data_IF_847211453857
#
_entry.id   IF_847211453857
#
_cell.length_a   1.000
_cell.length_b   1.000
_cell.length_c   1.000
_cell.angle_alpha   90.00
_cell.angle_beta   90.00
_cell.angle_gamma   90.00
#
_symmetry.space_group_name_H-M   'P 1'
#
loop_
_entity.id
_entity.type
_entity.pdbx_description
1 polymer ?
#
# COMPACT_ATOMS: atom_id res chain seq x y z
N UNK A 1 10.52 -2.38 8.11
CA UNK A 1 9.26 -2.64 7.54
C UNK A 1 7.55 -2.12 7.90
N UNK A 2 7.00 -1.60 7.51
CA UNK A 2 5.74 -1.07 7.95
C UNK A 2 4.48 -1.57 7.01
N UNK A 3 3.27 -1.70 7.21
CA UNK A 3 2.18 -1.77 6.08
C UNK A 3 0.90 -0.94 6.66
N UNK A 4 0.94 0.41 6.83
CA UNK A 4 -0.23 0.94 7.05
C UNK A 4 -0.78 1.26 6.03
N UNK A 5 -2.39 1.71 5.84
CA UNK A 5 -3.21 2.25 4.85
C UNK A 5 -2.73 3.37 4.08
N UNK A 6 -2.12 4.46 5.15
CA UNK A 6 -1.38 5.50 4.68
C UNK A 6 -1.94 6.25 3.02
N UNK A 7 -3.38 6.36 3.92
CA UNK A 7 -4.34 7.05 2.76
C UNK A 7 -3.96 8.30 1.99
N UNK A 8 -3.60 9.57 2.72
CA UNK A 8 -2.88 10.74 2.61
C UNK A 8 -1.50 10.86 1.65
N UNK A 9 -1.09 11.46 0.72
CA UNK A 9 -0.04 11.59 0.33
C UNK A 9 1.04 12.50 0.86
N UNK A 10 0.47 13.52 1.17
CA UNK A 10 0.61 14.80 2.12
C UNK A 10 1.51 13.76 3.24
N UNK A 11 1.43 12.74 4.30
CA UNK A 11 1.46 12.43 5.21
C UNK A 11 2.79 11.35 4.82
N UNK A 12 2.34 10.43 3.46
CA UNK A 12 3.26 9.68 2.74
C UNK A 12 5.08 10.29 2.52
N UNK A 13 4.51 11.71 1.45
CA UNK A 13 5.41 12.82 1.68
C UNK A 13 6.64 12.62 2.76
N UNK A 14 5.73 13.32 3.80
CA UNK A 14 6.79 13.94 5.11
C UNK A 14 7.55 12.78 5.47
N UNK A 15 6.86 11.55 5.51
CA UNK A 15 7.55 10.07 5.93
C UNK A 15 8.96 10.17 4.92
N UNK A 16 8.32 9.93 3.64
CA UNK A 16 9.43 9.88 2.76
C UNK A 16 10.75 10.58 3.08
N UNK A 17 10.41 12.02 3.28
CA UNK A 17 11.33 13.28 3.59
C UNK A 17 12.54 13.29 5.05
N UNK A 18 11.27 12.41 5.90
CA UNK A 18 12.02 12.23 7.21
C UNK A 18 12.74 11.36 7.20
N UNK A 19 12.75 10.51 6.68
CA UNK A 19 13.22 8.86 6.72
C UNK A 19 14.29 9.26 5.76
N UNK A 20 14.48 9.48 4.68
CA UNK A 20 15.53 9.67 3.56
C UNK A 20 16.88 10.30 3.71
N UNK A 21 16.76 10.92 5.45
CA UNK A 21 17.74 11.44 5.65
C UNK A 21 18.50 10.80 6.68
N UNK A 22 18.03 9.51 6.96
CA UNK A 22 18.60 8.62 7.44
C UNK A 22 18.97 7.19 6.80
N UNK A 23 18.31 6.83 5.73
CA UNK A 23 18.67 5.84 4.69
C UNK A 23 17.87 5.65 3.66
N UNK A 24 17.40 4.83 2.76
CA UNK A 24 16.67 4.51 1.80
C UNK A 24 15.35 4.36 1.95
N UNK A 25 14.50 5.04 1.22
CA UNK A 25 13.47 4.95 1.34
C UNK A 25 12.58 4.86 0.32
N UNK A 26 11.38 3.20 0.44
CA UNK A 26 10.70 2.63 -0.93
C UNK A 26 9.50 2.43 -0.54
N UNK A 27 8.82 3.35 -1.26
CA UNK A 27 7.08 3.26 -1.20
C UNK A 27 6.96 2.04 -2.11
N UNK A 28 5.93 1.62 -1.70
CA UNK A 28 5.49 0.12 -2.21
C UNK A 28 4.03 0.05 -2.55
N UNK A 29 3.25 0.75 -3.35
CA UNK A 29 1.83 0.82 -3.69
C UNK A 29 1.37 -0.32 -3.89
N UNK A 30 0.20 -1.09 -3.20
CA UNK A 30 -0.25 -1.80 -3.51
C UNK A 30 -1.86 -1.56 -3.80
N UNK A 31 -1.78 -1.36 -5.10
CA UNK A 31 -2.56 -0.60 -6.32
C UNK A 31 -4.32 -1.43 -6.52
N UNK A 32 -4.27 -2.88 -5.55
CA UNK A 32 -5.62 -3.53 -5.82
C UNK A 32 -6.58 -2.76 -5.84
N UNK A 33 -7.28 -2.49 -6.85
CA UNK A 33 -8.94 -1.93 -7.04
C UNK A 33 -9.54 -2.24 -5.28
N UNK A 34 -10.32 -1.03 -5.53
CA UNK A 34 -10.83 -1.39 -3.94
C UNK A 34 -12.12 -2.48 -4.30
N UNK A 35 -12.79 -2.89 -5.48
CA UNK A 35 -13.92 -3.74 -5.49
C UNK A 35 -13.20 -5.26 -5.32
N UNK A 36 -12.21 -5.12 -5.47
CA UNK A 36 -11.03 -6.34 -5.31
C UNK A 36 -11.02 -6.48 -3.77
N UNK A 37 -10.92 -5.66 -2.93
CA UNK A 37 -10.63 -5.90 -1.62
C UNK A 37 -12.36 -5.79 -1.15
N UNK A 38 -13.02 -5.47 -1.53
CA UNK A 38 -14.39 -5.22 -1.11
C UNK A 38 -14.72 -7.17 -1.07
N UNK A 39 -14.59 -7.59 -2.27
CA UNK A 39 -15.11 -8.88 -2.52
C UNK A 39 -14.21 -9.94 -1.26
N UNK A 40 -12.92 -9.30 -1.14
CA UNK A 40 -12.33 -10.77 -0.59
C UNK A 40 -12.96 -9.86 0.90
N UNK A 41 -13.44 -9.38 1.89
CA UNK A 41 -13.34 -8.87 2.78
C UNK A 41 -13.61 -9.61 3.95
N UNK A 42 -11.98 -10.47 4.21
CA UNK A 42 -12.06 -11.39 5.22
C UNK A 42 -12.43 -10.89 6.83
N UNK A 43 -12.83 -9.74 6.84
CA UNK A 43 -12.85 -9.18 8.30
C UNK A 43 -14.35 -8.61 8.71
N UNK A 44 -15.34 -8.50 7.68
CA UNK A 44 -16.15 -8.11 6.99
C UNK A 44 -16.09 -6.22 7.64
N UNK A 45 -15.17 -5.96 7.11
CA UNK A 45 -15.11 -4.43 7.66
C UNK A 45 -15.44 -2.93 6.29
N UNK A 46 -15.89 -3.45 5.33
CA UNK A 46 -15.94 -3.39 4.15
C UNK A 46 -17.65 -3.04 4.57
N UNK A 47 -18.08 -4.53 4.62
CA UNK A 47 -19.40 -4.66 4.59
C UNK A 47 -19.99 -3.57 5.81
N UNK A 48 -19.17 -3.52 7.08
CA UNK A 48 -19.92 -2.64 8.02
C UNK A 48 -19.61 -1.45 7.94
N UNK A 49 -18.99 -1.18 7.02
CA UNK A 49 -19.02 0.54 6.66
C UNK A 49 -19.63 1.00 5.41
N UNK A 50 -20.01 0.01 4.79
CA UNK A 50 -20.70 0.10 3.33
C UNK A 50 -22.52 0.64 4.17
N UNK A 51 -22.38 -0.22 5.80
CA UNK A 51 -23.77 -0.33 6.69
C UNK A 51 -23.38 1.02 7.28
N UNK A 52 -22.41 2.19 7.18
CA UNK A 52 -22.41 3.36 8.17
C UNK A 52 -21.54 2.93 9.56
N UNK A 53 -21.36 1.98 9.86
CA UNK A 53 -20.72 1.33 11.32
C UNK A 53 -19.62 1.92 11.63
N UNK A 54 -19.05 1.85 10.70
CA UNK A 54 -17.72 2.30 10.80
C UNK A 54 -17.48 3.84 9.98
N UNK A 55 -17.38 4.90 10.90
CA UNK A 55 -16.93 6.26 10.23
C UNK A 55 -15.60 6.07 9.46
N UNK A 56 -15.46 7.24 8.54
CA UNK A 56 -13.76 7.72 8.41
C UNK A 56 -13.18 6.06 7.48
N UNK A 57 -13.95 5.33 6.93
CA UNK A 57 -13.39 4.06 6.71
C UNK A 57 -12.29 4.63 4.75
N UNK A 58 -11.39 4.41 5.02
CA UNK A 58 -10.62 4.49 3.83
C UNK A 58 -11.08 3.98 2.47
N UNK A 59 -11.30 4.81 1.62
CA UNK A 59 -11.89 4.00 0.13
C UNK A 59 -13.51 4.12 0.31
N UNK A 60 -14.39 4.17 1.22
CA UNK A 60 -15.77 4.04 1.50
C UNK A 60 -16.05 5.98 1.67
N UNK A 61 -15.11 6.11 2.67
CA UNK A 61 -16.30 7.31 3.48
C UNK A 61 -14.89 8.39 3.41
N UNK A 62 -13.81 7.92 3.70
CA UNK A 62 -12.26 8.67 3.88
C UNK A 62 -11.82 8.50 2.39
N UNK A 63 -10.93 9.47 1.70
CA UNK A 63 -10.46 9.02 0.45
C UNK A 63 -8.91 8.62 0.76
N UNK A 64 -8.59 7.53 -0.42
CA UNK A 64 -7.45 7.26 -0.52
C UNK A 64 -6.86 7.68 -1.38
N UNK A 65 -5.58 8.75 -1.60
CA UNK A 65 -5.14 9.37 -2.14
C UNK A 65 -3.98 8.58 -3.29
N UNK A 66 -3.71 7.66 -4.33
CA UNK A 66 -2.68 7.46 -4.97
C UNK A 66 -1.47 7.51 -5.06
N UNK A 67 -0.32 6.80 -4.38
CA UNK A 67 1.27 7.68 -4.46
C UNK A 67 1.60 8.27 -6.16
N UNK A 68 1.73 9.09 -6.55
CA UNK A 68 2.23 9.60 -7.48
C UNK A 68 3.52 8.87 -8.65
N UNK A 69 4.24 8.70 -7.56
CA UNK A 69 5.63 8.03 -8.00
C UNK A 69 6.44 7.19 -7.08
N UNK A 70 5.34 6.17 -6.61
CA UNK A 70 5.96 4.96 -6.16
C UNK A 70 7.37 4.23 -6.57
N UNK A 71 8.16 3.60 -5.80
CA UNK A 71 9.16 2.45 -6.58
C UNK A 71 8.70 1.36 -6.78
N UNK A 72 7.48 0.78 -6.02
CA UNK A 72 7.44 -0.30 -6.83
C UNK A 72 5.67 -0.14 -6.93
N UNK A 73 4.93 -0.71 -7.66
CA UNK A 73 3.23 -0.61 -7.94
C UNK A 73 3.62 -2.30 -7.75
N UNK A 74 2.20 -2.94 -7.23
CA UNK A 74 1.66 -4.07 -7.28
C UNK A 74 0.08 -4.09 -7.74
N UNK A 75 -0.09 -5.02 -7.89
CA UNK A 75 -1.90 -5.03 -8.12
C UNK A 75 -1.44 -6.99 -7.80
N UNK A 76 -2.59 -7.10 -6.68
CA UNK A 76 -2.61 -8.30 -6.30
C UNK A 76 -3.82 -9.01 -7.04
N UNK A 77 -4.54 -8.68 -7.69
CA UNK A 77 -5.68 -9.36 -8.51
C UNK A 77 -5.27 -10.57 -8.86
N UNK A 78 -4.32 -10.99 -9.44
CA UNK A 78 -4.09 -12.09 -10.48
C UNK A 78 -2.04 -12.80 -9.68
N UNK A 79 -2.06 -11.99 -8.82
CA UNK A 79 -0.80 -12.03 -7.93
C UNK A 79 -1.10 -12.70 -6.39
N UNK A 80 -0.30 -13.88 -5.75
CA UNK A 80 -0.12 -14.60 -4.67
C UNK A 80 0.85 -13.20 -3.63
N UNK A 81 0.75 -13.47 -2.39
CA UNK A 81 1.14 -12.56 -1.78
C UNK A 81 2.72 -12.83 -2.03
N UNK A 82 3.64 -14.71 -2.14
CA UNK A 82 5.06 -14.33 -2.39
C UNK A 82 5.14 -13.79 -3.55
N UNK A 83 4.76 -14.01 -4.91
CA UNK A 83 4.87 -13.08 -6.54
C UNK A 83 4.50 -11.82 -5.78
N UNK A 84 4.33 -11.16 -5.35
CA UNK A 84 4.12 -9.63 -4.58
C UNK A 84 5.61 -9.30 -4.06
N UNK A 85 5.89 -10.20 -3.22
CA UNK A 85 6.96 -9.94 -1.94
C UNK A 85 8.25 -10.26 -3.01
N UNK A 86 8.12 -10.96 -4.03
CA UNK A 86 9.63 -11.38 -4.93
C UNK A 86 9.50 -10.12 -5.76
N UNK A 87 8.39 -9.51 -6.15
CA UNK A 87 8.72 -7.96 -6.92
C UNK A 87 9.27 -7.04 -6.08
N UNK A 88 9.20 -7.26 -4.76
CA UNK A 88 9.57 -5.54 -3.96
C UNK A 88 11.12 -6.22 -3.98
N UNK A 89 11.45 -7.87 -3.48
CA UNK A 89 12.70 -7.97 -3.36
C UNK A 89 13.68 -8.02 -4.43
N UNK A 90 13.43 -8.40 -5.71
CA UNK A 90 13.56 -8.09 -7.04
C UNK A 90 14.27 -6.45 -7.30
N UNK A 91 13.12 -5.37 -6.69
CA UNK A 91 13.04 -4.02 -6.81
C UNK A 91 14.36 -3.76 -5.90
N UNK A 92 14.39 -4.04 -4.59
CA UNK A 92 15.54 -4.04 -3.94
C UNK A 92 17.02 -4.33 -4.28
N UNK A 93 17.39 -5.67 -4.64
CA UNK A 93 18.09 -5.79 -5.63
C UNK A 93 18.95 -5.31 -6.49
N UNK A 94 18.05 -4.42 -7.53
CA UNK A 94 18.04 -3.93 -8.66
C UNK A 94 18.80 -2.45 -7.98
N UNK A 95 18.25 -1.75 -6.85
CA UNK A 95 18.46 -0.78 -6.21
C UNK A 95 19.70 -0.74 -5.11
N UNK A 96 20.18 -1.85 -4.63
CA UNK A 96 21.67 -2.37 -4.10
C UNK A 96 20.88 -2.18 -2.65
N UNK A 97 19.60 -2.00 -2.42
CA UNK A 97 19.49 -2.40 -1.01
C UNK A 97 19.90 -4.27 -0.45
N UNK A 98 19.64 -4.94 -1.74
CA UNK A 98 19.49 -6.36 -0.82
C UNK A 98 20.38 -6.67 -2.10
N UNK A 99 21.42 -8.42 -1.26
CA UNK A 99 22.04 -8.91 -2.09
C UNK A 99 21.58 -10.24 -2.07
N UNK A 100 21.66 -10.78 -3.40
CA UNK A 100 22.15 -12.57 -3.24
C UNK A 100 23.10 -13.28 -2.30
#
# INVERSE_FOLDING_TARGET
>A
ICAPIAPYAATRNQIRSLISRYGGFIEVYVATPIEVCEMRDRKGLYAKARAGLIPEFTGVSDPYEPPQNPEVIIDTTEMTPDEAAQEVLLYLERAGYARH
#
